data_IF_800146706436
#
_entry.id   IF_800146706436
#
_cell.length_a   1.000
_cell.length_b   1.000
_cell.length_c   1.000
_cell.angle_alpha   90.00
_cell.angle_beta   90.00
_cell.angle_gamma   90.00
#
_symmetry.space_group_name_H-M   'P 1'
#
loop_
_entity.id
_entity.type
_entity.pdbx_description
1 polymer ?
#
# COMPACT_ATOMS: atom_id res chain seq x y z
N UNK A 1 8.47 -26.35 -9.52
CA UNK A 1 9.03 -25.37 -10.56
C UNK A 1 7.99 -24.29 -10.89
N UNK A 2 7.14 -24.47 -11.31
CA UNK A 2 5.49 -23.65 -11.32
C UNK A 2 5.57 -22.96 -9.96
N UNK A 3 5.18 -22.90 -9.15
CA UNK A 3 5.17 -22.27 -8.14
C UNK A 3 6.74 -21.81 -7.49
N UNK A 4 7.60 -22.24 -7.35
CA UNK A 4 9.29 -21.30 -7.65
C UNK A 4 9.13 -20.70 -8.29
N UNK A 5 9.00 -20.64 -9.47
CA UNK A 5 9.23 -19.75 -10.14
C UNK A 5 7.95 -18.32 -10.08
N UNK A 6 7.02 -18.43 -9.44
CA UNK A 6 5.94 -17.90 -9.22
C UNK A 6 6.25 -17.43 -7.99
N UNK A 7 7.01 -17.72 -6.68
CA UNK A 7 7.61 -16.77 -6.16
C UNK A 7 8.46 -16.27 -6.21
N UNK A 8 9.12 -16.79 -7.02
CA UNK A 8 10.58 -15.60 -7.63
C UNK A 8 9.91 -14.22 -8.40
N UNK A 9 8.75 -14.64 -8.99
CA UNK A 9 8.36 -13.51 -9.55
C UNK A 9 7.41 -12.62 -8.40
N UNK A 10 7.19 -13.31 -7.54
CA UNK A 10 6.35 -12.17 -6.00
C UNK A 10 7.70 -11.61 -5.44
N UNK A 11 8.66 -11.85 -5.32
CA UNK A 11 9.28 -11.50 -4.50
C UNK A 11 9.71 -10.29 -5.50
N UNK A 12 10.56 -10.66 -6.81
CA UNK A 12 10.51 -9.80 -7.58
C UNK A 12 9.39 -8.20 -7.96
N UNK A 13 8.53 -8.32 -7.86
CA UNK A 13 7.54 -7.45 -7.58
C UNK A 13 7.04 -6.68 -5.90
N UNK A 14 7.12 -7.47 -4.80
CA UNK A 14 7.81 -6.89 -3.83
C UNK A 14 8.81 -5.90 -3.71
N UNK A 15 10.12 -6.19 -4.39
CA UNK A 15 11.05 -5.60 -4.16
C UNK A 15 10.96 -3.92 -5.13
N UNK A 16 10.50 -4.20 -6.25
CA UNK A 16 9.75 -3.12 -6.71
C UNK A 16 8.80 -2.30 -5.89
N UNK A 17 7.47 -2.70 -5.21
CA UNK A 17 7.02 -2.28 -3.91
C UNK A 17 8.10 -0.92 -3.20
N UNK A 18 8.99 -1.68 -2.79
CA UNK A 18 9.66 -1.33 -1.65
C UNK A 18 10.53 0.29 -2.27
N UNK A 19 11.35 -0.42 -3.68
CA UNK A 19 11.42 0.54 -4.27
C UNK A 19 10.97 2.30 -4.89
N UNK A 20 9.78 1.53 -5.48
CA UNK A 20 8.57 2.56 -5.29
C UNK A 20 8.55 3.51 -4.35
N UNK A 21 7.80 3.06 -3.04
CA UNK A 21 7.75 3.95 -1.59
C UNK A 21 8.90 4.81 -1.65
N UNK A 22 10.20 4.31 -1.42
CA UNK A 22 11.21 5.18 -1.08
C UNK A 22 11.34 6.56 -2.77
N UNK A 23 10.71 6.17 -3.68
CA UNK A 23 10.19 7.29 -4.66
C UNK A 23 9.54 8.46 -4.69
N UNK A 24 8.13 7.64 -4.15
CA UNK A 24 7.33 8.52 -3.88
C UNK A 24 6.39 7.99 -5.00
N UNK A 25 6.64 6.95 -5.51
CA UNK A 25 5.86 6.87 -6.61
C UNK A 25 5.06 5.72 -6.75
N UNK A 26 3.55 6.33 -6.33
CA UNK A 26 1.96 5.70 -6.04
C UNK A 26 1.94 4.66 -6.95
N UNK A 27 2.00 5.60 -8.38
CA UNK A 27 1.24 4.26 -9.13
C UNK A 27 1.79 3.00 -9.60
N UNK A 28 3.21 3.46 -9.85
CA UNK A 28 4.22 2.50 -9.37
C UNK A 28 4.19 0.90 -8.59
N UNK A 29 4.21 1.98 -7.48
CA UNK A 29 3.83 0.92 -6.49
C UNK A 29 2.71 0.39 -6.27
N UNK A 30 1.22 0.50 -7.05
CA UNK A 30 0.12 0.31 -7.10
C UNK A 30 -0.02 -0.95 -8.01
N UNK A 31 1.06 -0.66 -9.05
CA UNK A 31 1.23 -1.82 -10.25
C UNK A 31 2.12 -2.93 -9.89
N UNK A 32 3.32 -2.68 -8.83
CA UNK A 32 3.63 -3.47 -8.55
C UNK A 32 3.14 -4.89 -7.28
N UNK A 33 2.55 -3.94 -6.88
CA UNK A 33 1.16 -4.53 -5.68
C UNK A 33 0.44 -5.66 -6.39
N UNK A 34 -0.38 -4.95 -7.17
CA UNK A 34 -1.01 -5.65 -7.96
C UNK A 34 -0.85 -6.72 -9.10
N UNK A 35 0.79 -6.97 -9.28
CA UNK A 35 1.41 -8.22 -10.03
C UNK A 35 1.98 -8.91 -8.83
N UNK A 36 2.53 -8.44 -7.70
CA UNK A 36 2.55 -9.37 -7.01
C UNK A 36 1.43 -10.39 -6.52
N UNK A 37 0.41 -9.47 -5.85
CA UNK A 37 -0.53 -10.29 -5.45
C UNK A 37 -1.30 -11.43 -6.61
N UNK A 38 -0.95 -11.07 -7.90
CA UNK A 38 -1.36 -11.84 -8.72
C UNK A 38 -0.74 -12.69 -9.27
N UNK A 39 0.68 -12.96 -8.83
CA UNK A 39 1.88 -14.02 -8.81
C UNK A 39 1.78 -14.84 -7.75
N UNK A 40 1.90 -14.20 -6.68
CA UNK A 40 1.73 -14.88 -5.29
C UNK A 40 -0.08 -15.47 -4.84
N UNK A 41 -1.35 -15.27 -5.60
CA UNK A 41 -2.24 -16.26 -6.07
C UNK A 41 -1.85 -17.36 -6.81
N UNK A 42 -1.26 -17.09 -7.79
CA UNK A 42 -0.65 -17.92 -8.86
C UNK A 42 -0.37 -19.57 -8.02
N UNK A 43 0.20 -19.07 -7.11
CA UNK A 43 1.06 -20.29 -5.99
C UNK A 43 0.31 -21.16 -5.63
N UNK A 44 -0.79 -20.89 -5.03
CA UNK A 44 -1.77 -21.34 -4.37
C UNK A 44 -2.70 -21.64 -5.19
N UNK A 45 -2.72 -21.37 -6.60
CA UNK A 45 -4.01 -21.78 -6.93
C UNK A 45 -3.28 -23.01 -7.81
N UNK A 46 -2.04 -23.01 -8.42
CA UNK A 46 -1.18 -24.24 -8.71
C UNK A 46 -1.47 -25.52 -7.93
N UNK A 47 -0.75 -25.24 -6.79
CA UNK A 47 -0.74 -26.12 -5.50
C UNK A 47 -2.33 -27.01 -5.50
N UNK A 48 -3.45 -26.22 -5.14
CA UNK A 48 -4.53 -26.40 -4.94
C UNK A 48 -5.08 -27.70 -6.33
N UNK A 49 -4.95 -27.17 -7.40
CA UNK A 49 -5.13 -27.67 -8.95
C UNK A 49 -4.45 -29.15 -8.72
N UNK A 50 -2.95 -29.17 -8.03
CA UNK A 50 -2.58 -30.31 -8.33
C UNK A 50 -3.01 -31.16 -7.05
N UNK A 51 -2.94 -30.64 -5.69
CA UNK A 51 -3.57 -31.50 -4.66
C UNK A 51 -5.23 -32.14 -5.33
N UNK A 52 -6.24 -31.75 -6.33
CA UNK A 52 -7.24 -32.18 -6.82
C UNK A 52 -7.17 -33.05 -7.12
N UNK A 53 -6.00 -32.85 -8.40
CA UNK A 53 -6.01 -33.87 -9.28
C UNK A 53 -5.05 -35.11 -8.90
N UNK A 54 -4.50 -35.45 -7.60
CA UNK A 54 -3.65 -36.41 -6.65
C UNK A 54 -4.80 -36.79 -5.63
N UNK A 55 -5.83 -36.55 -5.41
CA UNK A 55 -6.66 -36.57 -4.21
C UNK A 55 -5.94 -36.40 -2.92
N UNK A 56 -5.29 -34.96 -2.75
CA UNK A 56 -4.28 -34.76 -1.74
C UNK A 56 -5.19 -33.34 -1.26
N UNK A 57 -6.56 -32.84 -1.76
CA UNK A 57 -6.88 -31.49 -1.37
C UNK A 57 -7.28 -31.11 0.26
N UNK A 58 -7.53 -32.50 0.58
CA UNK A 58 -7.34 -32.16 2.56
C UNK A 58 -6.04 -31.52 2.73
N UNK A 59 -5.17 -32.25 2.39
CA UNK A 59 -3.81 -32.08 2.66
C UNK A 59 -3.57 -30.55 2.67
N UNK A 60 -4.12 -30.48 1.45
CA UNK A 60 -3.67 -28.31 0.95
C UNK A 60 -4.56 -27.89 1.95
N UNK A 61 -5.36 -28.14 1.77
CA UNK A 61 -6.74 -27.19 3.05
C UNK A 61 -5.94 -26.81 4.38
N UNK A 62 -5.84 -28.20 5.16
CA UNK A 62 -5.00 -28.26 6.04
C UNK A 62 -3.72 -27.16 6.27
N UNK A 63 -3.39 -27.18 5.26
CA UNK A 63 -1.94 -25.70 4.77
C UNK A 63 -1.78 -25.00 4.91
N UNK A 64 -3.34 -24.77 4.14
CA UNK A 64 -3.33 -23.39 4.41
C UNK A 64 -4.62 -22.45 5.35
N UNK A 65 -4.86 -23.32 5.82
CA UNK A 65 -6.44 -23.08 6.95
C UNK A 65 -5.53 -22.47 8.10
N UNK A 66 -4.51 -22.85 8.37
CA UNK A 66 -4.10 -22.80 9.67
C UNK A 66 -3.24 -21.60 9.74
N UNK A 67 -2.93 -21.19 8.41
CA UNK A 67 -2.29 -19.77 8.66
C UNK A 67 -2.99 -18.72 8.25
N UNK A 68 -3.30 -17.72 8.78
CA UNK A 68 -4.04 -16.54 9.11
C UNK A 68 -3.64 -15.75 7.94
N UNK A 69 -2.54 -15.53 7.81
CA UNK A 69 -1.75 -14.85 6.37
C UNK A 69 -2.14 -15.51 4.74
N UNK A 70 -1.84 -16.44 5.04
CA UNK A 70 -1.90 -17.05 3.77
C UNK A 70 -3.31 -17.47 3.27
N UNK A 71 -4.74 -17.04 3.99
CA UNK A 71 -5.65 -17.08 4.21
C UNK A 71 -6.69 -16.23 3.95
N UNK A 72 -5.79 -14.45 4.36
CA UNK A 72 -6.51 -13.60 4.33
C UNK A 72 -6.06 -13.21 2.09
N UNK A 73 -5.02 -13.71 2.18
CA UNK A 73 -3.77 -13.46 0.74
C UNK A 73 -5.37 -14.16 -0.02
N UNK A 74 -5.41 -15.25 0.13
CA UNK A 74 -6.18 -16.07 -0.79
C UNK A 74 -7.03 -15.21 -1.31
N UNK A 75 -8.36 -14.59 -1.05
CA UNK A 75 -9.28 -13.79 -1.47
C UNK A 75 -9.51 -13.08 -1.56
N UNK A 76 -7.93 -12.06 -1.89
CA UNK A 76 -7.83 -10.78 -2.41
C UNK A 76 -7.89 -10.64 -3.59
N UNK A 77 -9.00 -11.08 -4.40
CA UNK A 77 -8.82 -10.63 -5.88
C UNK A 77 -8.99 -8.78 -6.04
N UNK A 78 -9.69 -8.34 -5.19
CA UNK A 78 -9.84 -6.88 -5.55
C UNK A 78 -9.78 -6.08 -4.48
N UNK A 79 -7.84 -6.17 -4.24
CA UNK A 79 -7.99 -4.97 -2.80
C UNK A 79 -8.46 -3.47 -2.93
N UNK A 80 -9.07 -3.04 -1.47
CA UNK A 80 -9.23 -1.99 -1.55
C UNK A 80 -7.99 -1.43 -0.37
N UNK A 81 -7.39 -0.46 -0.88
CA UNK A 81 -6.36 -0.29 -0.24
C UNK A 81 -6.41 1.44 0.03
N UNK A 82 -5.56 2.12 1.22
CA UNK A 82 -6.08 3.37 1.61
C UNK A 82 -4.31 3.89 2.20
N UNK A 83 -4.57 5.06 2.08
CA UNK A 83 -3.24 6.29 2.07
C UNK A 83 -3.55 6.44 3.18
N UNK A 84 -2.60 6.21 4.35
CA UNK A 84 -2.61 7.34 5.75
C UNK A 84 -1.61 8.09 5.80
N UNK A 85 -1.68 9.29 5.72
CA UNK A 85 -0.30 10.24 6.56
C UNK A 85 0.14 9.95 7.80
N UNK A 86 1.08 9.51 8.50
CA UNK A 86 1.58 9.55 9.95
C UNK A 86 1.94 11.13 9.98
N UNK A 87 0.89 11.84 10.81
CA UNK A 87 1.59 12.75 10.92
C UNK A 87 2.40 12.65 12.52
N UNK A 88 3.70 12.62 12.52
CA UNK A 88 4.69 12.47 13.96
C UNK A 88 4.45 14.01 14.35
N UNK A 89 3.04 13.42 15.60
CA UNK A 89 3.37 14.52 16.23
C UNK A 89 4.44 14.93 17.38
N UNK A 90 5.04 16.36 16.15
CA UNK A 90 5.43 17.28 17.46
C UNK A 90 4.66 18.60 17.06
N UNK A 91 3.37 18.84 17.73
CA UNK A 91 2.71 19.70 17.90
C UNK A 91 2.48 20.85 16.98
N UNK A 92 1.42 20.79 15.84
CA UNK A 92 1.17 21.88 15.16
C UNK A 92 -0.77 20.92 14.53
N UNK A 93 -1.73 22.27 15.10
CA UNK A 93 -3.04 21.91 14.75
C UNK A 93 -3.63 21.78 13.56
N UNK A 94 -4.04 20.99 12.86
CA UNK A 94 -4.59 20.58 11.90
C UNK A 94 -5.55 21.47 11.22
N UNK A 95 -5.09 22.23 9.98
CA UNK A 95 -5.76 22.66 9.08
C UNK A 95 -6.24 22.17 7.94
N UNK A 96 -7.15 21.32 8.13
CA UNK A 96 -7.76 20.58 6.74
C UNK A 96 -7.24 21.05 5.30
N UNK A 97 -6.68 20.21 4.21
CA UNK A 97 -6.75 20.78 3.31
C UNK A 97 -7.37 19.64 2.10
N UNK A 98 -8.49 20.23 1.50
CA UNK A 98 -8.69 19.18 0.48
C UNK A 98 -8.11 19.68 -0.77
N UNK A 99 -7.71 18.54 -1.59
CA UNK A 99 -6.64 18.50 -2.83
C UNK A 99 -7.56 18.66 -3.53
N UNK A 100 -7.90 20.27 -4.22
CA UNK A 100 -8.62 20.62 -5.32
C UNK A 100 -7.12 20.27 -6.78
N UNK A 101 -7.53 19.44 -8.16
CA UNK A 101 -6.48 19.12 -9.50
C UNK A 101 -7.36 20.46 -10.45
N UNK A 102 -7.04 22.10 -10.09
CA UNK A 102 -7.38 22.39 -11.54
C UNK A 102 -6.47 23.68 -11.70
N UNK A 103 -5.60 23.97 -12.39
CA UNK A 103 -5.10 25.32 -12.53
C UNK A 103 -5.83 26.41 -12.19
N UNK A 104 -5.68 26.56 -11.06
CA UNK A 104 -6.47 28.15 -10.51
C UNK A 104 -5.47 29.39 -10.28
N UNK A 105 -5.91 30.23 -11.20
CA UNK A 105 -5.35 31.67 -11.47
C UNK A 105 -5.95 32.48 -10.39
N UNK A 106 -6.90 32.36 -9.46
CA UNK A 106 -6.68 33.25 -8.09
C UNK A 106 -7.80 31.87 -6.74
N UNK A 107 -7.25 32.59 -5.96
CA UNK A 107 -8.09 31.54 -4.50
C UNK A 107 -8.80 32.84 -3.85
N UNK A 108 -9.93 32.60 -3.44
CA UNK A 108 -10.92 33.75 -2.81
C UNK A 108 -11.02 32.80 -1.59
N UNK A 109 -11.33 33.61 -0.89
CA UNK A 109 -11.12 32.95 0.97
C UNK A 109 -12.42 34.22 1.52
N UNK A 110 -13.46 33.61 2.05
CA UNK A 110 -14.62 34.32 2.02
C UNK A 110 -14.65 33.14 3.84
N UNK A 111 -14.69 34.31 4.73
CA UNK A 111 -14.97 34.24 6.00
C UNK A 111 -16.53 34.26 6.45
N UNK A 112 -17.62 33.86 6.90
CA UNK A 112 -19.14 33.98 7.35
C UNK A 112 -19.25 33.76 8.96
N UNK A 113 -19.66 34.60 9.57
CA UNK A 113 -20.28 34.29 11.04
C UNK A 113 -21.24 33.37 11.27
N UNK A 114 -21.60 33.51 12.73
CA UNK A 114 -22.99 32.15 12.68
C UNK A 114 -24.14 32.54 12.18
N UNK A 115 -24.55 33.94 11.72
CA UNK A 115 -25.85 34.07 11.26
C UNK A 115 -26.03 34.21 9.84
N UNK A 116 -24.80 34.01 9.05
CA UNK A 116 -24.11 34.10 7.64
C UNK A 116 -23.85 35.09 7.05
N UNK A 117 -23.56 35.86 7.80
CA UNK A 117 -22.86 37.30 7.45
C UNK A 117 -21.54 36.93 7.05
N UNK A 118 -20.92 37.60 5.23
CA UNK A 118 -19.57 37.54 5.79
C UNK A 118 -18.90 38.57 6.57
N UNK A 119 -17.94 38.29 7.44
CA UNK A 119 -16.72 38.81 7.98
C UNK A 119 -15.32 39.38 7.53
N UNK A 120 -14.90 38.36 6.92
CA UNK A 120 -13.64 38.40 6.01
C UNK A 120 -13.36 38.31 4.78
N UNK A 121 -13.00 38.55 3.87
CA UNK A 121 -12.67 38.16 2.24
C UNK A 121 -11.15 38.37 2.01
N UNK A 122 -10.65 37.46 1.38
CA UNK A 122 -9.45 37.98 1.44
C UNK A 122 -9.32 37.26 -0.52
N UNK A 123 -8.95 37.93 -0.98
CA UNK A 123 -8.35 37.23 -2.52
C UNK A 123 -7.03 37.65 -2.57
N UNK A 124 -6.15 36.20 -3.37
CA UNK A 124 -4.92 36.57 -3.53
C UNK A 124 -4.42 36.12 -4.41
N UNK A 125 -4.11 37.02 -5.91
CA UNK A 125 -3.54 37.10 -6.88
C UNK A 125 -1.96 36.72 -6.98
N UNK A 126 -1.53 35.65 -7.70
CA UNK A 126 -0.21 34.98 -7.86
C UNK A 126 0.63 36.01 -9.05
N UNK A 127 1.16 37.35 -8.11
CA UNK A 127 2.01 38.18 -8.99
C UNK A 127 3.44 37.22 -9.03
N UNK A 128 4.10 37.35 -10.89
CA UNK A 128 5.14 36.66 -10.82
C UNK A 128 6.34 37.71 -10.32
N UNK A 129 7.36 36.58 -9.68
CA UNK A 129 8.44 36.59 -9.88
C UNK A 129 9.23 37.35 -9.26
N UNK A 130 10.56 37.54 -8.34
CA UNK A 130 11.41 38.00 -8.01
C UNK A 130 12.45 36.99 -7.08
N UNK A 131 13.75 36.34 -7.40
CA UNK A 131 14.34 35.43 -6.88
C UNK A 131 14.90 35.47 -5.27
N UNK A 132 15.16 34.23 -4.65
CA UNK A 132 15.27 34.46 -3.30
C UNK A 132 17.01 34.88 -3.31
N UNK A 133 17.69 35.76 -2.27
CA UNK A 133 18.97 35.81 -1.99
C UNK A 133 18.64 34.79 -0.80
N UNK A 134 19.87 33.84 0.02
CA UNK A 134 20.11 33.51 0.57
C UNK A 134 19.20 33.97 2.07
N UNK A 135 18.65 33.44 2.59
CA UNK A 135 18.48 33.18 3.96
C UNK A 135 18.35 31.47 4.35
N UNK A 136 19.61 30.99 4.98
CA UNK A 136 19.69 29.93 5.68
C UNK A 136 18.68 29.90 6.79
N UNK A 137 17.23 28.87 6.63
CA UNK A 137 16.44 28.66 7.89
C UNK A 137 16.84 27.22 7.60
N UNK A 138 17.68 26.28 7.64
CA UNK A 138 16.96 24.84 8.32
C UNK A 138 15.85 24.39 8.91
N UNK A 139 14.30 24.64 7.77
CA UNK A 139 13.50 23.64 8.93
C UNK A 139 13.80 22.14 8.37
N UNK A 140 14.17 21.33 9.02
CA UNK A 140 14.21 20.32 9.33
C UNK A 140 12.22 19.93 9.01
N UNK A 141 12.65 19.35 7.28
CA UNK A 141 11.26 18.98 7.01
C UNK A 141 11.19 17.30 7.35
N UNK A 142 9.64 17.49 8.19
CA UNK A 142 9.68 16.45 9.22
C UNK A 142 9.27 15.84 7.56
N UNK A 143 9.54 15.11 7.43
CA UNK A 143 8.73 14.18 5.91
C UNK A 143 7.65 13.72 6.15
N UNK A 144 6.76 13.16 6.52
CA UNK A 144 5.41 13.10 6.55
C UNK A 144 5.46 11.75 6.18
N UNK A 145 5.60 10.60 7.14
CA UNK A 145 5.63 9.17 6.61
C UNK A 145 4.15 8.71 6.01
N UNK A 146 3.66 8.63 4.75
CA UNK A 146 2.57 7.60 4.36
C UNK A 146 2.78 5.98 4.70
N UNK A 147 1.58 5.65 5.43
CA UNK A 147 1.76 4.23 5.08
C UNK A 147 0.41 3.82 4.14
N UNK A 148 0.64 2.55 3.87
CA UNK A 148 -0.21 1.99 2.99
C UNK A 148 -0.90 0.63 3.47
N UNK A 149 -2.29 0.17 3.83
CA UNK A 149 -2.95 -0.98 4.93
C UNK A 149 -3.66 -1.19 3.99
N UNK A 150 -3.92 -2.55 4.07
CA UNK A 150 -4.83 -3.46 3.40
C UNK A 150 -6.66 -2.95 4.56
N UNK A 151 -7.36 -2.70 4.40
CA UNK A 151 -8.38 -2.05 5.41
C UNK A 151 -9.34 -3.36 6.14
N UNK A 152 -9.00 -4.24 5.44
CA UNK A 152 -10.23 -5.63 5.84
C UNK A 152 -9.32 -6.63 6.64
N UNK A 153 -7.60 -5.86 6.97
CA UNK A 153 -6.65 -6.79 7.51
C UNK A 153 -6.57 -5.91 8.78
N UNK A 154 -6.61 -6.79 10.47
CA UNK A 154 -6.85 -7.20 11.81
C UNK A 154 -5.79 -6.81 12.30
N UNK A 155 -4.50 -7.12 11.24
CA UNK A 155 -2.87 -6.56 11.94
C UNK A 155 -2.80 -5.17 11.90
N UNK A 156 -1.61 -5.01 12.49
CA UNK A 156 -1.21 -3.66 12.98
C UNK A 156 -0.17 -3.44 11.60
N UNK A 157 0.62 -4.15 10.74
CA UNK A 157 1.26 -4.08 9.83
C UNK A 157 0.84 -3.57 8.57
N UNK A 158 1.81 -2.81 8.07
CA UNK A 158 1.79 -2.03 6.66
C UNK A 158 1.51 -2.97 5.57
N UNK A 159 0.98 -2.71 4.13
CA UNK A 159 1.54 -3.46 3.14
C UNK A 159 2.33 -4.28 2.93
N UNK A 160 3.79 -3.32 3.09
CA UNK A 160 5.05 -3.69 3.11
C UNK A 160 5.07 -4.86 3.97
N UNK A 161 5.26 -4.47 5.19
CA UNK A 161 5.53 -6.02 5.88
C UNK A 161 5.08 -6.98 6.09
N UNK A 162 3.20 -6.85 5.46
CA UNK A 162 2.45 -8.08 5.78
C UNK A 162 2.70 -8.52 4.56
N UNK A 163 3.24 -7.88 3.33
CA UNK A 163 3.58 -8.59 1.86
C UNK A 163 4.67 -9.68 2.40
N UNK A 164 5.55 -8.72 2.92
CA UNK A 164 6.97 -9.23 3.36
C UNK A 164 6.60 -11.39 4.17
N UNK A 165 6.24 -11.09 5.27
CA UNK A 165 5.11 -11.93 6.28
C UNK A 165 4.84 -12.67 5.21
N UNK A 166 3.74 -12.58 4.21
CA UNK A 166 3.21 -13.74 3.12
C UNK A 166 3.67 -13.69 2.03
N UNK A 167 5.00 -13.74 1.92
CA UNK A 167 6.50 -14.47 1.14
C UNK A 167 7.09 -15.58 1.62
N UNK A 168 7.16 -15.37 3.08
CA UNK A 168 7.64 -16.22 4.17
C UNK A 168 6.44 -17.13 3.89
N UNK A 169 5.66 -16.84 4.50
CA UNK A 169 4.45 -18.08 4.60
C UNK A 169 4.45 -18.97 3.43
N UNK A 170 4.43 -18.30 2.43
CA UNK A 170 4.34 -18.84 1.11
C UNK A 170 5.69 -19.77 0.09
N UNK A 171 6.99 -19.20 1.03
CA UNK A 171 7.83 -20.43 1.03
C UNK A 171 7.83 -21.66 1.92
N UNK A 172 7.27 -21.74 3.07
CA UNK A 172 7.05 -22.21 4.19
C UNK A 172 6.06 -23.33 3.61
N UNK A 173 5.19 -22.67 3.19
CA UNK A 173 4.40 -23.69 2.43
C UNK A 173 4.63 -24.46 1.10
N UNK A 174 5.32 -23.60 0.29
CA UNK A 174 5.91 -24.45 -1.03
C UNK A 174 6.55 -25.38 -0.04
N UNK A 175 7.93 -25.45 0.75
CA UNK A 175 8.83 -26.26 1.69
C UNK A 175 7.65 -27.61 2.15
N UNK A 176 6.40 -27.45 2.79
CA UNK A 176 5.41 -28.28 3.33
C UNK A 176 4.79 -28.52 2.19
N UNK A 177 4.54 -28.42 1.07
CA UNK A 177 3.75 -28.90 -0.13
C UNK A 177 4.24 -30.15 -0.96
N UNK A 178 5.88 -29.26 -1.16
CA UNK A 178 6.84 -30.29 -1.88
C UNK A 178 6.82 -31.90 -0.62
N UNK A 179 7.48 -32.05 0.64
CA UNK A 179 7.33 -32.77 1.36
C UNK A 179 6.19 -33.37 1.66
N UNK A 180 5.20 -33.16 1.64
CA UNK A 180 3.60 -34.16 1.72
C UNK A 180 3.90 -34.37 -0.35
N UNK A 181 4.65 -34.13 -1.08
CA UNK A 181 4.40 -34.87 -2.24
C UNK A 181 2.83 -33.96 -3.43
N UNK A 182 2.57 -32.73 -2.89
CA UNK A 182 1.32 -32.15 -3.48
C UNK A 182 2.37 -31.24 -4.73
N UNK A 183 3.48 -30.82 -4.85
CA UNK A 183 4.13 -30.23 -5.67
C UNK A 183 5.30 -30.86 -5.97
#
# INVERSE_FOLDING_TARGET
MKEERKLSEAKYFYKGMVESLKQHNSEQFSYNLSAFLSSSRSILQYSYKKAKGINMLNVYEELVSDNPILSFFKDKRNVNIHERPINHITGITVSDTISVSASIESIKWVKYDENGNVIEEKESFNKKKKKPSDISSKKDKDDAKVEYIFKDWTGDEDIIELSQKYINELEEFIYKAKEAGII
#
